data_IF_371694664461
#
_entry.id   IF_371694664461
#
_cell.length_a   1.000
_cell.length_b   1.000
_cell.length_c   1.000
_cell.angle_alpha   90.00
_cell.angle_beta   90.00
_cell.angle_gamma   90.00
#
_symmetry.space_group_name_H-M   'P 1'
#
loop_
_entity.id
_entity.type
_entity.pdbx_description
1 polymer ?
#
# COMPACT_ATOMS: atom_id res chain seq x y z
N UNK A 1 -21.76 -18.64 -24.96
CA UNK A 1 -20.83 -18.97 -24.39
C UNK A 1 -20.29 -16.95 -24.74
N UNK A 2 -20.11 -16.48 -23.67
CA UNK A 2 -19.54 -15.11 -23.73
C UNK A 2 -18.30 -15.01 -23.78
N UNK A 3 -17.68 -13.62 -24.88
CA UNK A 3 -16.59 -13.35 -25.05
C UNK A 3 -15.28 -13.72 -23.66
N UNK A 4 -14.33 -13.43 -24.41
CA UNK A 4 -13.01 -13.55 -23.33
C UNK A 4 -13.23 -11.96 -22.78
N UNK A 5 -13.22 -10.99 -23.74
CA UNK A 5 -13.85 -9.48 -23.44
C UNK A 5 -14.89 -9.62 -22.60
N UNK A 6 -16.17 -9.98 -23.08
CA UNK A 6 -17.65 -9.67 -21.81
C UNK A 6 -17.16 -10.06 -20.59
N UNK A 7 -16.45 -11.99 -20.41
CA UNK A 7 -16.20 -12.16 -19.08
C UNK A 7 -15.07 -10.82 -18.02
N UNK A 8 -13.97 -10.57 -18.63
CA UNK A 8 -13.57 -9.15 -18.08
C UNK A 8 -14.35 -8.21 -17.57
N UNK A 9 -15.75 -8.03 -18.66
CA UNK A 9 -16.76 -6.83 -18.12
C UNK A 9 -17.96 -7.49 -17.09
N UNK A 10 -18.06 -8.50 -17.04
CA UNK A 10 -18.92 -9.33 -15.72
C UNK A 10 -18.18 -9.38 -14.82
N UNK A 11 -16.87 -9.54 -14.72
CA UNK A 11 -16.17 -9.59 -13.31
C UNK A 11 -16.23 -7.64 -12.66
N UNK A 12 -16.94 -7.59 -11.90
CA UNK A 12 -16.61 -6.34 -10.92
C UNK A 12 -15.67 -5.21 -11.35
N UNK A 13 -14.80 -5.80 -12.30
CA UNK A 13 -13.62 -4.53 -12.61
C UNK A 13 -13.98 -3.52 -13.28
N UNK A 14 -15.18 -3.06 -14.13
CA UNK A 14 -15.45 -1.97 -14.49
C UNK A 14 -15.57 -0.76 -13.16
N UNK A 15 -16.50 -1.52 -12.26
CA UNK A 15 -17.05 -0.97 -11.27
C UNK A 15 -16.27 -0.60 -9.88
N UNK A 16 -15.26 -1.52 -9.99
CA UNK A 16 -13.71 -1.75 -8.96
C UNK A 16 -13.32 -0.32 -9.80
N UNK A 17 -12.47 -0.44 -10.99
CA UNK A 17 -11.63 0.89 -11.38
C UNK A 17 -12.51 2.43 -11.39
N UNK A 18 -13.88 1.93 -11.54
CA UNK A 18 -14.79 3.48 -10.90
C UNK A 18 -14.78 3.93 -9.51
N UNK A 19 -14.77 3.15 -8.66
CA UNK A 19 -14.36 3.20 -7.20
C UNK A 19 -13.49 3.65 -6.94
N UNK A 20 -12.26 2.80 -7.30
CA UNK A 20 -11.12 3.49 -7.11
C UNK A 20 -10.59 4.74 -7.81
N UNK A 21 -11.19 4.96 -9.20
CA UNK A 21 -10.47 6.44 -9.00
C UNK A 21 -11.26 6.99 -8.26
N UNK A 22 -12.86 7.05 -8.15
CA UNK A 22 -13.82 7.92 -7.13
C UNK A 22 -12.82 8.23 -6.24
N UNK A 23 -12.31 7.33 -5.28
CA UNK A 23 -11.70 7.21 -4.07
C UNK A 23 -10.69 8.10 -4.01
N UNK A 24 -9.61 7.51 -5.28
CA UNK A 24 -8.47 8.50 -5.19
C UNK A 24 -8.49 9.71 -5.43
N UNK A 25 -9.03 9.93 -6.86
CA UNK A 25 -9.22 11.91 -7.25
C UNK A 25 -10.39 12.74 -6.69
N UNK A 26 -11.56 11.84 -6.28
CA UNK A 26 -12.66 12.51 -5.75
C UNK A 26 -12.62 12.91 -4.41
N UNK A 27 -12.53 11.95 -3.45
CA UNK A 27 -12.94 11.75 -2.54
C UNK A 27 -11.51 11.88 -2.01
N UNK A 28 -10.44 11.69 -1.32
CA UNK A 28 -9.58 11.59 -0.51
C UNK A 28 -8.18 12.56 -1.85
N UNK A 29 -9.03 13.13 -2.60
CA UNK A 29 -7.82 14.02 -3.74
C UNK A 29 -6.11 13.73 -3.54
N UNK A 30 -5.99 13.06 -4.48
CA UNK A 30 -4.42 12.88 -5.02
C UNK A 30 -3.49 13.39 -4.51
N UNK A 31 -2.46 13.59 -4.10
CA UNK A 31 -1.63 14.59 -3.21
C UNK A 31 -0.06 13.54 -3.63
N UNK A 32 0.87 14.64 -4.15
CA UNK A 32 2.35 14.24 -4.05
C UNK A 32 2.98 14.38 -2.48
N UNK A 33 4.01 13.24 -2.16
CA UNK A 33 4.89 13.86 -0.97
C UNK A 33 5.32 14.72 -0.77
N UNK A 34 5.69 15.56 0.43
CA UNK A 34 6.37 16.55 1.01
C UNK A 34 7.53 16.31 0.22
N UNK A 35 8.74 15.52 -0.15
CA UNK A 35 9.79 15.62 -0.28
C UNK A 35 9.70 15.13 -1.84
N UNK A 36 9.22 15.26 -2.69
CA UNK A 36 9.38 14.59 -3.96
C UNK A 36 10.08 15.65 -4.65
N UNK A 37 10.22 16.36 -4.59
CA UNK A 37 11.65 17.28 -4.99
C UNK A 37 13.00 17.31 -4.62
N UNK A 38 12.88 16.36 -3.51
CA UNK A 38 14.29 16.27 -3.02
C UNK A 38 14.48 15.01 -3.50
N UNK A 39 13.26 14.11 -4.13
CA UNK A 39 13.74 12.39 -4.40
C UNK A 39 14.23 13.30 -5.63
N UNK A 40 13.85 14.27 -6.54
CA UNK A 40 13.77 14.71 -7.85
C UNK A 40 15.60 15.30 -8.07
N UNK A 41 15.71 15.53 -7.07
CA UNK A 41 17.01 16.50 -6.70
C UNK A 41 18.06 15.26 -6.77
N UNK A 42 17.92 14.19 -6.16
CA UNK A 42 19.05 13.16 -5.98
C UNK A 42 19.20 12.28 -7.06
N UNK A 43 18.31 12.42 -8.30
CA UNK A 43 18.36 11.44 -9.09
C UNK A 43 19.37 12.59 -9.70
N UNK A 44 19.28 14.09 -10.28
CA UNK A 44 20.58 14.83 -10.83
C UNK A 44 21.72 14.43 -10.24
N UNK A 45 21.96 14.54 -9.08
CA UNK A 45 22.64 14.30 -8.24
C UNK A 45 23.31 12.76 -9.01
N UNK A 46 22.60 11.71 -8.88
CA UNK A 46 23.34 10.68 -9.53
C UNK A 46 23.80 10.80 -10.91
N UNK A 47 23.44 11.83 -11.74
CA UNK A 47 23.88 11.47 -12.93
C UNK A 47 25.06 12.26 -12.53
N UNK A 48 25.14 13.32 -12.04
CA UNK A 48 26.48 13.96 -12.17
C UNK A 48 27.73 13.35 -11.16
N UNK A 49 26.99 12.54 -10.80
CA UNK A 49 27.84 11.74 -10.02
C UNK A 49 28.45 12.27 -8.41
N UNK A 50 28.24 13.34 -8.37
CA UNK A 50 28.57 13.82 -7.09
C UNK A 50 27.03 13.54 -5.95
N UNK A 51 27.18 12.85 -5.71
CA UNK A 51 26.29 12.57 -4.60
C UNK A 51 26.28 13.07 -2.89
N UNK A 52 25.54 14.55 -2.74
CA UNK A 52 25.86 15.22 -1.46
C UNK A 52 24.84 15.32 -0.39
N UNK A 53 23.36 14.62 -1.45
CA UNK A 53 22.58 14.36 -0.90
C UNK A 53 22.90 13.56 0.61
N UNK A 54 22.76 14.30 1.97
CA UNK A 54 22.47 13.77 3.51
C UNK A 54 21.19 13.40 3.40
N UNK A 55 20.02 13.25 2.72
CA UNK A 55 18.56 12.99 2.44
C UNK A 55 18.44 11.68 3.33
N UNK A 56 17.96 11.21 4.81
CA UNK A 56 18.15 10.22 5.42
C UNK A 56 16.88 9.64 5.22
N UNK A 57 15.75 9.86 4.01
CA UNK A 57 14.46 9.20 4.28
C UNK A 57 14.17 8.45 2.24
N UNK A 58 15.23 7.97 2.17
CA UNK A 58 15.24 6.51 0.96
C UNK A 58 14.40 6.19 1.11
N UNK A 59 12.96 5.69 1.52
CA UNK A 59 12.23 4.49 1.87
C UNK A 59 11.98 3.65 0.88
N UNK A 60 12.34 4.00 -0.37
CA UNK A 60 12.25 3.17 -1.26
C UNK A 60 13.03 3.64 -2.52
N UNK A 61 13.89 3.11 -3.27
CA UNK A 61 14.75 3.62 -4.53
C UNK A 61 13.72 3.75 -6.08
N UNK A 62 13.08 2.75 -5.56
CA UNK A 62 12.60 2.70 -7.40
C UNK A 62 12.03 4.12 -8.18
N UNK A 63 11.37 5.05 -7.79
CA UNK A 63 10.98 6.44 -8.18
C UNK A 63 12.55 6.96 -8.87
N UNK A 64 12.95 7.02 -7.99
CA UNK A 64 14.51 7.41 -7.96
C UNK A 64 15.74 7.02 -9.23
N UNK A 65 15.34 5.17 -8.84
CA UNK A 65 16.25 4.80 -10.11
C UNK A 65 15.41 4.72 -11.70
N UNK A 66 13.91 4.40 -11.59
CA UNK A 66 13.11 4.79 -12.52
C UNK A 66 13.48 5.91 -13.79
N UNK A 67 13.45 7.21 -12.49
CA UNK A 67 13.50 8.85 -12.77
C UNK A 67 15.33 8.91 -13.15
N UNK A 68 15.91 8.09 -13.07
CA UNK A 68 17.22 8.07 -13.24
C UNK A 68 17.76 7.11 -14.62
N UNK A 69 16.77 5.99 -14.58
CA UNK A 69 17.12 5.18 -15.76
C UNK A 69 16.61 5.91 -16.96
N UNK A 70 15.78 6.34 -16.80
CA UNK A 70 14.81 7.38 -17.47
C UNK A 70 15.46 8.68 -17.95
N UNK A 71 16.29 9.25 -17.86
CA UNK A 71 17.06 9.83 -17.96
C UNK A 71 16.10 11.94 -17.32
N UNK A 72 14.84 11.60 -16.58
CA UNK A 72 14.06 12.45 -16.86
C UNK A 72 14.75 13.94 -15.95
N UNK A 73 14.76 15.14 -16.61
CA UNK A 73 15.62 15.73 -16.34
C UNK A 73 14.83 17.42 -16.09
N UNK A 74 13.47 16.98 -15.91
CA UNK A 74 12.49 18.37 -15.88
C UNK A 74 11.50 17.52 -14.75
N UNK A 75 11.21 18.73 -13.35
CA UNK A 75 10.65 17.80 -12.11
C UNK A 75 9.21 18.22 -12.73
N UNK A 76 8.71 18.86 -13.35
CA UNK A 76 6.93 18.26 -13.98
C UNK A 76 6.47 17.42 -14.70
N UNK A 77 7.66 16.98 -15.63
CA UNK A 77 7.72 15.24 -16.21
C UNK A 77 8.26 14.71 -15.06
N UNK A 78 9.34 14.63 -14.26
CA UNK A 78 9.18 14.01 -13.20
C UNK A 78 7.76 13.81 -12.30
N UNK A 79 7.13 14.64 -12.13
CA UNK A 79 5.47 14.30 -11.29
C UNK A 79 4.94 14.07 -12.23
N UNK A 80 4.44 13.94 -13.73
CA UNK A 80 3.45 13.37 -14.27
C UNK A 80 4.08 12.03 -14.11
N UNK A 81 5.71 11.80 -14.72
CA UNK A 81 5.96 10.11 -14.60
C UNK A 81 5.22 9.57 -13.14
N UNK A 82 5.59 9.64 -12.36
CA UNK A 82 4.99 9.10 -10.44
C UNK A 82 3.74 9.09 -10.58
N UNK A 83 3.04 10.09 -11.35
CA UNK A 83 1.50 9.95 -11.30
C UNK A 83 1.24 9.39 -12.98
N UNK A 84 1.49 8.94 -13.80
CA UNK A 84 1.14 7.98 -14.70
C UNK A 84 1.55 6.61 -14.53
N UNK A 85 2.79 6.23 -13.78
CA UNK A 85 3.22 5.11 -13.20
C UNK A 85 1.87 4.69 -11.34
N UNK A 86 1.88 5.39 -10.92
CA UNK A 86 0.96 5.28 -10.01
C UNK A 86 -0.55 4.86 -10.70
N UNK A 87 -0.99 4.73 -11.23
CA UNK A 87 -2.37 4.86 -12.17
C UNK A 87 -2.47 3.52 -13.01
N UNK A 88 -0.93 3.45 -13.32
CA UNK A 88 -1.41 1.97 -14.18
C UNK A 88 -0.88 0.84 -12.47
N UNK A 89 -0.28 1.23 -12.13
CA UNK A 89 -0.33 0.38 -10.33
C UNK A 89 -1.45 -0.08 -10.13
N UNK A 90 -2.76 0.93 -9.89
CA UNK A 90 -3.90 0.91 -9.62
C UNK A 90 -4.50 0.03 -10.40
N UNK A 91 -4.62 0.79 -11.70
CA UNK A 91 -5.01 -0.21 -12.37
C UNK A 91 -5.10 -1.74 -12.76
N UNK A 92 -3.64 -2.29 -12.68
CA UNK A 92 -3.10 -3.77 -12.04
C UNK A 92 -3.42 -4.23 -10.69
N UNK A 93 -3.18 -3.30 -10.00
CA UNK A 93 -4.36 -3.44 -8.48
C UNK A 93 -5.78 -4.09 -9.18
N UNK A 94 -6.64 -3.67 -9.66
CA UNK A 94 -7.92 -3.77 -10.14
C UNK A 94 -8.29 -4.96 -11.07
N UNK A 95 -7.08 -4.81 -11.93
CA UNK A 95 -7.19 -6.25 -12.85
C UNK A 95 -6.67 -7.44 -11.73
N UNK A 96 -6.02 -6.93 -11.06
CA UNK A 96 -5.92 -9.02 -10.12
C UNK A 96 -7.04 -8.57 -8.99
N UNK A 97 -7.89 -8.13 -8.59
CA UNK A 97 -8.78 -8.39 -7.48
C UNK A 97 -9.63 -9.39 -7.82
N UNK A 98 -10.01 -9.84 -9.53
CA UNK A 98 -10.44 -10.79 -10.35
C UNK A 98 -10.40 -11.89 -9.34
N UNK A 99 -9.46 -12.37 -8.43
CA UNK A 99 -9.17 -13.65 -8.02
C UNK A 99 -10.57 -13.40 -6.91
N UNK A 100 -10.34 -12.32 -6.24
CA UNK A 100 -11.98 -12.42 -5.00
C UNK A 100 -13.33 -12.81 -5.50
N UNK A 101 -13.41 -13.03 -7.07
CA UNK A 101 -14.88 -13.04 -7.31
C UNK A 101 -15.60 -11.98 -6.77
N UNK A 102 -16.70 -12.16 -6.78
CA UNK A 102 -17.61 -11.15 -6.71
C UNK A 102 -17.95 -10.55 -5.43
N UNK A 103 -16.68 -10.36 -4.54
CA UNK A 103 -16.47 -10.12 -3.12
C UNK A 103 -15.50 -8.89 -3.40
N UNK A 104 -14.75 -8.69 -4.29
CA UNK A 104 -13.74 -7.92 -4.79
C UNK A 104 -13.51 -6.42 -4.35
N UNK A 105 -14.69 -5.67 -4.28
CA UNK A 105 -14.75 -4.48 -4.33
C UNK A 105 -14.86 -3.83 -2.65
N UNK A 106 -15.07 -5.27 -1.94
CA UNK A 106 -14.45 -4.99 -0.66
C UNK A 106 -12.89 -4.48 -0.27
N UNK A 107 -12.36 -5.09 -1.25
CA UNK A 107 -10.62 -4.75 -1.06
C UNK A 107 -10.67 -3.04 -1.13
N UNK A 108 -11.20 -2.78 -2.19
CA UNK A 108 -11.30 -0.86 -2.56
C UNK A 108 -11.39 -0.17 -1.23
N UNK A 109 -12.60 -0.86 -0.76
CA UNK A 109 -13.18 -0.11 0.49
C UNK A 109 -12.18 0.01 1.56
N UNK A 110 -11.15 -1.01 1.46
CA UNK A 110 -9.85 -0.81 2.57
C UNK A 110 -9.17 0.08 2.77
N UNK A 111 -8.72 0.89 3.96
CA UNK A 111 -7.74 1.62 4.06
C UNK A 111 -6.69 1.87 2.88
N UNK A 112 -6.18 0.95 2.73
CA UNK A 112 -5.04 1.03 1.85
C UNK A 112 -5.24 2.09 0.35
N UNK A 113 -6.63 2.42 0.59
CA UNK A 113 -7.11 3.57 -1.09
C UNK A 113 -6.21 5.00 -0.62
N UNK A 114 -6.82 5.41 0.44
CA UNK A 114 -6.42 6.44 1.22
C UNK A 114 -4.47 6.86 1.00
N UNK A 115 -4.22 5.96 1.45
CA UNK A 115 -2.60 6.22 1.65
C UNK A 115 -1.86 6.15 0.28
N UNK A 116 -2.15 5.15 -0.09
CA UNK A 116 -1.57 5.79 -2.33
C UNK A 116 -2.28 6.94 -2.70
N UNK A 117 -3.50 7.46 -1.99
CA UNK A 117 -3.66 8.75 -3.03
C UNK A 117 -3.09 9.78 -2.27
N UNK A 118 -2.78 9.62 -0.77
CA UNK A 118 -1.87 10.75 -0.12
C UNK A 118 -0.45 10.80 -0.52
N UNK A 119 -0.24 9.40 -0.54
CA UNK A 119 1.19 9.52 -1.00
C UNK A 119 1.89 9.15 -2.29
N UNK A 120 1.39 10.06 -3.02
CA UNK A 120 1.77 9.61 -4.34
C UNK A 120 3.18 10.22 -4.80
N UNK A 121 4.09 9.28 -5.22
CA UNK A 121 5.16 9.09 -5.12
C UNK A 121 6.35 8.62 -3.94
N UNK A 122 5.66 8.16 -2.34
CA UNK A 122 6.09 6.76 -2.13
C UNK A 122 5.38 5.41 -2.85
N UNK A 123 6.41 4.90 -2.86
CA UNK A 123 6.17 3.53 -3.49
C UNK A 123 4.85 2.31 -2.84
N UNK A 124 4.41 3.06 -2.05
CA UNK A 124 2.93 2.27 -1.28
C UNK A 124 2.08 1.59 -2.31
N UNK A 125 1.87 2.05 -3.43
CA UNK A 125 0.43 1.92 -4.35
C UNK A 125 1.51 0.51 -5.38
N UNK A 126 3.07 0.57 -5.02
CA UNK A 126 3.10 -1.26 -5.49
C UNK A 126 3.41 -1.91 -4.38
N UNK A 127 3.72 -1.37 -3.27
CA UNK A 127 4.26 -2.46 -2.08
C UNK A 127 2.29 -3.19 -1.89
N UNK A 128 1.37 -2.40 -2.00
CA UNK A 128 -0.31 -2.72 -2.31
C UNK A 128 -0.29 -3.81 -3.40
N UNK A 129 0.28 -3.78 -4.59
CA UNK A 129 0.06 -4.47 -5.89
C UNK A 129 1.25 -6.05 -5.25
N UNK A 130 2.06 -5.65 -4.68
CA UNK A 130 3.10 -6.78 -4.10
C UNK A 130 2.30 -7.80 -3.65
N UNK A 131 1.93 -7.27 -2.41
CA UNK A 131 0.88 -7.62 -1.05
C UNK A 131 0.11 -8.64 -1.66
N UNK A 132 -1.10 -7.89 -2.93
CA UNK A 132 -1.97 -8.87 -3.49
C UNK A 132 -1.55 -9.78 -4.41
N UNK A 133 -0.78 -9.49 -4.94
CA UNK A 133 0.20 -10.88 -5.48
C UNK A 133 0.41 -12.07 -4.72
N UNK A 134 1.51 -11.57 -3.76
CA UNK A 134 2.10 -12.73 -3.17
C UNK A 134 0.69 -13.34 -2.21
N UNK A 135 -0.27 -12.63 -1.65
CA UNK A 135 -1.23 -13.26 -1.24
C UNK A 135 -2.07 -14.36 -1.81
N UNK A 136 -2.36 -13.34 -2.81
CA UNK A 136 -3.13 -14.17 -4.22
C UNK A 136 -2.57 -15.78 -4.27
N UNK A 137 -1.10 -15.83 -4.57
CA UNK A 137 -0.16 -16.80 -4.97
C UNK A 137 -0.49 -17.79 -3.25
N UNK A 138 -0.72 -17.24 -2.43
CA UNK A 138 -0.54 -18.22 -1.15
C UNK A 138 -1.79 -18.70 -0.85
N UNK A 139 -3.17 -18.13 -1.19
CA UNK A 139 -4.22 -18.79 -0.96
C UNK A 139 -4.82 -19.51 -2.34
N UNK A 140 -4.55 -18.92 -3.58
CA UNK A 140 -5.16 -19.81 -4.59
C UNK A 140 -4.45 -21.33 -4.93
N UNK A 141 -4.09 -22.16 -3.79
CA UNK A 141 -3.36 -23.45 -3.80
C UNK A 141 -2.15 -23.91 -4.88
N UNK A 142 -2.12 -22.54 -5.17
CA UNK A 142 -0.76 -22.37 -6.34
C UNK A 142 0.58 -21.63 -5.54
N UNK A 143 1.46 -22.30 -4.96
CA UNK A 143 2.61 -21.68 -4.35
C UNK A 143 4.06 -21.82 -5.42
N UNK A 144 3.30 -20.94 -6.33
CA UNK A 144 4.55 -20.55 -6.77
C UNK A 144 5.87 -20.18 -6.76
N UNK A 145 6.83 -20.99 -6.17
CA UNK A 145 8.06 -21.08 -5.71
C UNK A 145 9.27 -19.76 -6.59
N UNK A 146 8.64 -19.73 -7.46
CA UNK A 146 9.46 -18.81 -8.42
C UNK A 146 9.23 -17.48 -8.30
N UNK A 147 7.69 -17.46 -8.55
CA UNK A 147 7.10 -16.06 -7.96
C UNK A 147 7.03 -15.30 -6.69
N UNK A 148 7.13 -16.10 -5.90
CA UNK A 148 6.86 -16.08 -4.38
C UNK A 148 8.47 -15.04 -3.89
N UNK A 149 9.84 -15.83 -4.60
CA UNK A 149 10.65 -14.92 -4.41
C UNK A 149 11.20 -14.02 -4.90
N UNK A 150 10.29 -13.78 -6.17
CA UNK A 150 10.39 -12.47 -7.01
C UNK A 150 9.88 -11.36 -5.86
N UNK A 151 8.31 -12.25 -6.02
CA UNK A 151 7.57 -10.58 -5.37
C UNK A 151 7.81 -10.08 -3.81
N UNK A 152 8.57 -11.51 -3.46
CA UNK A 152 9.23 -11.06 -2.42
C UNK A 152 10.71 -10.14 -1.97
N UNK A 153 11.74 -10.38 -2.98
CA UNK A 153 12.28 -9.63 -3.49
C UNK A 153 12.04 -7.95 -4.20
N UNK A 154 11.12 -8.36 -4.99
CA UNK A 154 10.76 -7.03 -5.36
C UNK A 154 10.15 -6.21 -4.28
N UNK A 155 9.13 -6.46 -3.16
CA UNK A 155 8.45 -6.25 -2.24
C UNK A 155 9.45 -5.35 -0.37
N UNK A 156 10.73 -6.20 -0.70
CA UNK A 156 11.98 -6.48 0.03
C UNK A 156 12.68 -5.05 -0.49
N UNK A 157 13.02 -4.94 -1.67
CA UNK A 157 13.73 -3.61 -2.27
C UNK A 157 13.29 -2.23 -2.66
N UNK A 158 11.20 -2.89 -2.88
CA UNK A 158 10.85 -1.82 -2.60
C UNK A 158 10.38 -0.95 -1.39
N UNK A 159 9.94 -1.88 -0.06
CA UNK A 159 9.62 -1.36 1.28
C UNK A 159 9.92 -2.60 2.39
N UNK A 160 11.13 -2.80 2.43
CA UNK A 160 11.78 -3.81 3.75
C UNK A 160 10.82 -4.05 4.71
N UNK A 161 10.50 -3.30 5.47
CA UNK A 161 9.60 -3.66 6.81
C UNK A 161 8.59 -4.10 6.67
N UNK A 162 7.54 -3.59 5.44
CA UNK A 162 6.48 -3.89 5.25
C UNK A 162 6.53 -5.14 4.72
N UNK A 163 7.49 -5.89 3.79
CA UNK A 163 7.64 -6.63 3.36
C UNK A 163 8.20 -8.06 4.56
N UNK A 164 8.88 -7.62 5.67
CA UNK A 164 8.87 -8.42 6.87
C UNK A 164 7.73 -8.02 7.73
N UNK A 165 6.87 -7.50 7.65
CA UNK A 165 5.27 -7.37 8.32
C UNK A 165 4.13 -8.47 7.67
N UNK A 166 4.78 -8.59 6.20
CA UNK A 166 3.94 -9.53 5.79
C UNK A 166 4.33 -10.82 5.38
N UNK A 167 5.57 -10.95 5.53
CA UNK A 167 5.61 -12.79 5.88
C UNK A 167 5.68 -13.12 7.14
N UNK A 168 5.30 -12.09 8.52
CA UNK A 168 4.50 -13.22 9.63
C UNK A 168 3.41 -13.08 9.38
N UNK A 169 2.67 -11.93 9.04
CA UNK A 169 0.83 -11.95 8.94
C UNK A 169 0.69 -13.50 7.42
N UNK A 170 1.00 -13.58 6.91
CA UNK A 170 1.08 -14.30 5.76
C UNK A 170 1.74 -15.86 6.23
N UNK A 171 2.61 -15.97 6.93
CA UNK A 171 2.51 -16.97 7.80
C UNK A 171 1.77 -17.52 8.57
N UNK A 172 1.27 -16.91 9.39
CA UNK A 172 0.31 -17.26 10.33
C UNK A 172 -1.51 -17.80 9.73
N UNK A 173 -1.56 -16.89 8.45
CA UNK A 173 -2.57 -16.78 7.78
C UNK A 173 -3.10 -18.70 7.08
N UNK A 174 -1.87 -18.50 5.99
CA UNK A 174 -1.53 -19.49 5.04
C UNK A 174 -1.88 -21.16 6.23
N UNK A 175 -2.42 -22.12 5.06
CA UNK A 175 -2.56 -23.54 5.25
C UNK A 175 -1.18 -23.93 5.98
N UNK A 176 -0.84 -24.78 6.80
CA UNK A 176 -0.23 -25.71 7.83
C UNK A 176 1.18 -26.16 6.68
N UNK A 177 0.22 -26.83 5.64
CA UNK A 177 1.18 -27.78 4.84
C UNK A 177 2.08 -27.02 3.77
N UNK A 178 1.75 -25.64 3.51
CA UNK A 178 2.15 -25.10 2.57
C UNK A 178 3.64 -24.13 3.60
N UNK A 179 3.06 -23.77 5.16
CA UNK A 179 4.22 -22.90 5.56
C UNK A 179 5.83 -23.23 5.47
N UNK A 180 6.03 -24.23 5.40
CA UNK A 180 7.20 -24.42 5.13
C UNK A 180 8.00 -24.12 3.93
N UNK A 181 7.43 -24.22 2.93
CA UNK A 181 7.29 -23.96 1.14
C UNK A 181 7.27 -22.22 1.12
N UNK A 182 6.20 -21.67 2.31
CA UNK A 182 6.24 -20.37 1.81
C UNK A 182 7.54 -19.81 2.64
N UNK A 183 7.90 -20.07 4.30
CA UNK A 183 8.84 -19.61 5.02
C UNK A 183 10.25 -19.74 3.81
N UNK A 184 10.66 -20.80 3.58
CA UNK A 184 11.58 -21.17 2.88
C UNK A 184 12.00 -20.03 1.74
N UNK A 185 10.95 -19.78 0.77
CA UNK A 185 10.82 -18.62 -0.52
C UNK A 185 10.82 -17.54 -0.23
N UNK A 186 9.56 -17.09 0.79
CA UNK A 186 10.03 -15.53 0.97
C UNK A 186 11.08 -15.33 1.96
N UNK A 187 11.24 -15.93 2.56
CA UNK A 187 13.05 -15.47 3.72
C UNK A 187 13.89 -15.36 2.01
N UNK A 188 14.07 -16.34 1.14
CA UNK A 188 15.15 -16.44 0.18
C UNK A 188 14.97 -14.98 -0.36
N UNK A 189 13.56 -14.55 -1.24
CA UNK A 189 13.39 -13.21 -1.66
C UNK A 189 14.01 -12.13 -0.73
N UNK A 190 13.35 -12.47 0.46
CA UNK A 190 13.60 -11.12 1.20
C UNK A 190 15.54 -10.94 1.69
N UNK A 191 16.16 -12.59 1.84
CA UNK A 191 17.47 -11.75 1.42
C UNK A 191 18.19 -11.72 0.68
N UNK A 192 17.82 -11.63 -0.31
CA UNK A 192 18.65 -11.41 -1.93
C UNK A 192 17.85 -10.19 -1.92
N UNK A 193 17.01 -9.47 -1.28
CA UNK A 193 16.50 -7.99 -1.61
C UNK A 193 17.08 -6.82 -0.89
N UNK A 194 17.43 -7.79 0.30
CA UNK A 194 18.07 -6.88 1.55
C UNK A 194 19.97 -6.56 1.11
N UNK A 195 19.99 -7.87 1.00
CA UNK A 195 21.61 -7.49 -0.12
C UNK A 195 21.24 -6.78 -1.48
N UNK A 196 20.44 -6.35 -2.13
CA UNK A 196 20.49 -5.36 -3.05
C UNK A 196 20.21 -3.61 -2.54
N UNK A 197 19.51 -3.78 -1.70
CA UNK A 197 19.25 -2.71 -0.77
C UNK A 197 20.36 -1.73 -0.13
N UNK A 198 20.92 -3.15 0.65
CA UNK A 198 22.03 -2.97 1.21
C UNK A 198 23.38 -2.38 0.34
N UNK A 199 23.47 -3.03 -0.71
CA UNK A 199 24.57 -1.90 -1.82
C UNK A 199 24.32 -0.35 -2.41
N UNK A 200 22.76 -0.41 -2.64
CA UNK A 200 22.65 0.54 -3.30
C UNK A 200 22.80 1.63 -2.32
N UNK A 201 22.12 1.44 -0.71
CA UNK A 201 22.10 2.42 0.30
C UNK A 201 23.86 2.76 0.51
N UNK A 202 24.74 1.87 0.25
CA UNK A 202 26.36 2.02 0.85
C UNK A 202 26.92 2.94 -0.51
N UNK A 203 26.47 2.91 -1.96
CA UNK A 203 26.31 3.59 -3.07
C UNK A 203 26.16 4.83 -2.99
N UNK A 204 25.16 5.36 -2.72
CA UNK A 204 24.75 6.87 -2.59
C UNK A 204 25.28 7.36 -0.92
N UNK A 205 26.21 6.56 -0.78
CA UNK A 205 26.97 6.88 0.58
C UNK A 205 25.54 7.13 1.77
N UNK A 206 24.52 6.59 1.89
CA UNK A 206 23.37 6.56 2.94
C UNK A 206 23.98 6.53 4.30
N UNK A 207 24.39 7.99 4.79
CA UNK A 207 25.07 7.69 6.28
C UNK A 207 23.72 7.66 7.29
N UNK A 208 22.56 7.42 6.55
CA UNK A 208 20.70 7.07 7.54
C UNK A 208 21.62 5.88 8.53
N UNK A 209 21.03 6.37 10.10
CA UNK A 209 20.90 5.45 10.87
C UNK A 209 19.76 4.10 10.64
N UNK A 210 20.28 3.17 10.67
CA UNK A 210 19.42 2.14 10.33
C UNK A 210 18.23 1.96 10.74
N UNK A 211 16.90 1.80 10.67
CA UNK A 211 15.63 2.09 11.37
C UNK A 211 15.38 1.29 12.61
N UNK A 212 16.13 0.17 12.59
CA UNK A 212 16.39 -0.48 13.82
C UNK A 212 16.98 0.03 15.35
N UNK A 213 18.29 0.79 14.95
CA UNK A 213 19.28 1.34 15.63
C UNK A 213 18.20 2.77 16.08
N UNK A 214 17.81 3.29 15.03
CA UNK A 214 17.01 4.43 15.63
C UNK A 214 15.64 4.24 16.15
N UNK A 215 15.21 3.12 15.99
CA UNK A 215 13.81 2.89 17.05
C UNK A 215 14.33 2.71 18.15
N UNK A 216 15.47 2.28 18.95
CA UNK A 216 16.38 1.58 20.04
C UNK A 216 17.07 2.77 20.33
N UNK A 217 17.42 3.61 19.69
CA UNK A 217 18.23 4.74 20.20
C UNK A 217 17.81 6.33 20.26
N UNK A 218 16.58 6.93 20.23
CA UNK A 218 16.35 7.81 19.70
C UNK A 218 14.87 8.08 20.29
N UNK A 219 14.45 7.31 21.63
CA UNK A 219 13.37 7.21 22.72
C UNK A 219 12.01 7.23 21.62
N UNK A 220 12.09 6.58 20.18
CA UNK A 220 11.40 6.75 19.10
C UNK A 220 10.17 5.23 19.21
N UNK A 221 10.25 4.14 20.54
CA UNK A 221 9.71 3.04 20.53
C UNK A 221 8.19 3.99 22.02
N UNK A 222 9.09 4.47 22.75
CA UNK A 222 8.49 5.28 24.03
C UNK A 222 7.37 6.37 23.16
N UNK A 223 8.09 7.06 22.25
CA UNK A 223 6.80 7.81 21.18
C UNK A 223 5.88 7.32 20.89
N UNK A 224 6.17 6.32 19.81
CA UNK A 224 5.08 5.38 19.09
C UNK A 224 4.28 5.01 20.12
N UNK A 225 4.33 4.31 21.26
CA UNK A 225 3.96 3.42 22.18
C UNK A 225 2.82 4.70 22.60
N UNK A 226 3.55 5.89 23.36
CA UNK A 226 2.78 6.94 23.88
C UNK A 226 1.98 7.50 22.56
N UNK A 227 1.94 7.56 21.61
CA UNK A 227 1.42 8.05 20.51
C UNK A 227 0.36 6.73 20.36
N UNK A 228 0.38 5.61 19.67
CA UNK A 228 -0.81 4.48 19.61
C UNK A 228 -1.31 4.43 21.16
N UNK A 229 -1.17 4.94 22.62
CA UNK A 229 -1.64 4.27 23.48
C UNK A 229 -3.01 5.68 23.35
N UNK A 230 -2.05 6.91 23.46
CA UNK A 230 -3.44 8.03 23.48
C UNK A 230 -4.09 7.74 22.19
N UNK A 231 -3.70 7.81 20.65
CA UNK A 231 -4.33 7.74 19.81
C UNK A 231 -4.93 6.31 19.28
N UNK A 232 -5.25 5.46 20.42
CA UNK A 232 -5.38 4.00 19.73
C UNK A 232 -6.25 3.51 19.38
N UNK A 233 -7.58 4.62 19.39
CA UNK A 233 -8.81 4.89 19.05
C UNK A 233 -8.99 5.39 17.54
N UNK A 234 -7.85 6.62 17.79
CA UNK A 234 -7.88 6.95 16.56
C UNK A 234 -6.81 6.03 15.07
N UNK A 235 -5.88 5.20 15.41
CA UNK A 235 -4.63 4.72 15.21
C UNK A 235 -5.91 3.29 14.45
N UNK A 236 -6.96 2.68 15.15
CA UNK A 236 -8.13 1.76 14.93
C UNK A 236 -8.86 2.60 13.61
N UNK A 237 -9.15 3.56 14.34
CA UNK A 237 -10.40 4.17 13.54
C UNK A 237 -9.70 4.50 11.35
N UNK A 238 -8.26 5.47 11.81
CA UNK A 238 -7.70 5.76 10.55
C UNK A 238 -7.41 4.38 9.67
N UNK A 239 -7.14 3.32 9.78
CA UNK A 239 -6.96 2.25 8.92
C UNK A 239 -8.03 0.84 8.78
N UNK A 240 -8.47 0.97 10.08
CA UNK A 240 -9.16 -0.33 11.13
C UNK A 240 -10.48 0.03 10.35
N UNK A 241 -11.59 0.72 10.18
CA UNK A 241 -13.03 0.86 10.09
C UNK A 241 -13.24 0.08 8.70
N UNK A 242 -12.87 -0.19 8.03
CA UNK A 242 -13.40 -1.09 6.77
C UNK A 242 -12.81 -2.72 6.83
N UNK A 243 -11.62 -2.28 7.59
CA UNK A 243 -11.44 -4.07 8.20
C UNK A 243 -11.85 -4.46 9.55
N UNK A 244 -12.46 -3.88 10.77
CA UNK A 244 -12.95 -3.91 11.38
C UNK A 244 -14.57 -4.82 10.60
N UNK A 245 -15.17 -3.55 10.01
CA UNK A 245 -16.63 -4.11 8.70
C UNK A 245 -16.35 -5.39 8.76
N UNK A 246 -15.19 -5.61 7.71
CA UNK A 246 -15.00 -6.92 7.31
C UNK A 246 -14.50 -8.16 8.57
N UNK A 247 -14.06 -7.56 9.49
CA UNK A 247 -13.84 -8.68 11.31
C UNK A 247 -14.76 -8.68 11.52
N UNK A 248 -15.97 -8.00 11.75
CA UNK A 248 -17.30 -8.61 12.19
C UNK A 248 -18.24 -9.39 11.20
N UNK A 249 -18.56 -8.95 10.08
CA UNK A 249 -18.75 -10.10 8.91
C UNK A 249 -17.67 -11.49 8.90
N UNK A 250 -16.92 -10.94 8.75
CA UNK A 250 -15.82 -12.28 9.23
C UNK A 250 -16.33 -13.06 10.10
N UNK A 251 -16.34 -12.63 11.75
CA UNK A 251 -16.08 -13.55 12.88
C UNK A 251 -17.76 -13.98 13.02
N UNK A 252 -19.26 -13.36 12.21
CA UNK A 252 -20.52 -13.89 11.88
C UNK A 252 -20.56 -15.07 11.30
N UNK A 253 -19.63 -15.00 10.43
CA UNK A 253 -19.24 -16.37 9.23
C UNK A 253 -18.61 -17.62 9.52
N UNK A 254 -17.48 -17.46 10.28
CA UNK A 254 -16.53 -18.34 10.29
C UNK A 254 -16.35 -18.61 11.48
N UNK A 255 -16.40 -19.94 12.14
CA UNK A 255 -15.74 -20.68 13.35
C UNK A 255 -14.37 -20.14 13.86
N UNK A 256 -14.47 -20.29 15.33
CA UNK A 256 -13.36 -19.83 15.79
C UNK A 256 -11.75 -19.84 15.41
N UNK A 257 -11.40 -21.03 14.89
CA UNK A 257 -10.00 -21.65 14.18
C UNK A 257 -9.43 -20.00 13.12
N UNK A 258 -10.41 -19.36 12.10
CA UNK A 258 -10.35 -18.76 11.35
C UNK A 258 -10.29 -17.38 11.90
N UNK A 259 -10.77 -17.01 12.91
CA UNK A 259 -11.27 -15.88 13.92
C UNK A 259 -9.75 -15.70 14.25
N UNK A 260 -9.08 -16.78 15.01
CA UNK A 260 -8.01 -16.91 15.44
C UNK A 260 -6.83 -16.87 14.40
N UNK A 261 -6.67 -16.76 13.52
CA UNK A 261 -5.77 -16.26 12.47
C UNK A 261 -5.81 -15.24 12.57
N UNK A 262 -6.80 -14.31 11.94
CA UNK A 262 -7.73 -12.96 12.05
C UNK A 262 -6.33 -12.15 13.22
N UNK A 263 -7.47 -12.61 14.44
CA UNK A 263 -7.37 -11.75 15.57
C UNK A 263 -5.24 -11.68 15.87
N UNK A 264 -4.68 -12.81 15.40
CA UNK A 264 -3.15 -12.95 15.55
C UNK A 264 -2.59 -12.03 14.73
N UNK A 265 -2.95 -12.45 13.72
CA UNK A 265 -2.40 -11.58 12.67
C UNK A 265 -2.95 -9.80 12.62
N UNK A 266 -3.76 -9.38 13.02
CA UNK A 266 -3.94 -8.13 14.00
C UNK A 266 -3.41 -7.44 14.93
N UNK A 267 -2.75 -8.62 15.80
CA UNK A 267 -2.00 -8.23 17.11
C UNK A 267 -0.30 -8.16 16.24
N UNK A 268 -0.11 -8.79 15.20
CA UNK A 268 1.23 -8.81 14.48
C UNK A 268 1.13 -7.54 14.01
N UNK A 269 -0.36 -6.75 13.06
CA UNK A 269 0.30 -5.78 12.67
C UNK A 269 0.30 -4.86 13.48
N UNK A 270 -0.50 -4.58 14.76
CA UNK A 270 -0.62 -3.59 15.57
C UNK A 270 1.02 -3.01 16.22
N UNK A 271 1.70 -4.52 16.65
CA UNK A 271 2.43 -4.26 17.30
C UNK A 271 4.04 -3.92 16.23
N UNK A 272 4.07 -4.37 15.13
CA UNK A 272 5.11 -3.55 13.65
C UNK A 272 4.92 -1.97 13.53
N UNK A 273 3.15 -1.79 14.00
CA UNK A 273 3.07 -0.61 13.58
C UNK A 273 3.62 0.26 14.77
N UNK A 274 3.27 0.24 16.10
CA UNK A 274 3.97 1.02 17.36
C UNK A 274 5.13 0.84 17.15
N UNK A 275 6.27 0.18 16.02
CA UNK A 275 7.89 0.51 16.19
C UNK A 275 8.05 1.57 14.99
N UNK A 276 6.99 1.55 14.17
CA UNK A 276 7.15 2.75 12.88
C UNK A 276 6.54 4.23 13.30
N UNK A 277 7.49 5.46 12.91
CA UNK A 277 7.15 6.49 12.74
C UNK A 277 5.42 6.95 12.12
N UNK A 278 5.46 6.40 11.28
CA UNK A 278 4.55 6.98 10.37
C UNK A 278 3.40 5.43 10.64
N UNK A 279 3.19 5.79 11.75
CA UNK A 279 2.14 4.60 12.84
C UNK A 279 0.91 4.18 11.37
N UNK A 280 -0.29 5.09 11.04
CA UNK A 280 -1.66 4.69 10.05
C UNK A 280 -1.14 4.37 9.40
N UNK A 281 -0.08 4.91 8.41
CA UNK A 281 0.29 4.70 6.75
C UNK A 281 0.87 3.14 6.61
N UNK A 282 1.53 2.92 7.88
CA UNK A 282 2.25 1.75 7.64
C UNK A 282 1.14 0.30 8.18
N UNK A 283 0.39 0.86 8.76
CA UNK A 283 -0.53 -0.29 9.43
C UNK A 283 -1.55 -0.35 7.94
N UNK A 284 -2.15 0.16 7.42
CA UNK A 284 -3.30 0.26 6.43
C UNK A 284 -2.43 -0.62 4.91
N UNK A 285 -1.01 -0.99 4.97
CA UNK A 285 -0.59 -1.56 4.34
C UNK A 285 -0.53 -3.33 4.94
N UNK A 286 0.17 -3.01 6.32
CA UNK A 286 0.00 -4.20 6.84
C UNK A 286 -0.85 -5.00 6.88
N UNK A 287 -2.28 -4.47 6.64
CA UNK A 287 -3.65 -5.15 6.66
C UNK A 287 -4.01 -5.82 5.84
N UNK A 288 -3.42 -5.42 4.75
CA UNK A 288 -3.73 -5.70 3.41
C UNK A 288 -3.90 -7.88 3.34
N UNK A 289 -2.82 -7.75 3.81
CA UNK A 289 -3.32 -9.52 3.30
C UNK A 289 -4.25 -9.90 4.55
N UNK A 290 -4.15 -9.78 5.20
CA UNK A 290 -6.12 -10.05 6.56
C UNK A 290 -7.05 -9.48 5.49
N UNK A 291 -7.19 -8.56 4.95
CA UNK A 291 -8.04 -8.40 4.11
C UNK A 291 -8.70 -8.86 3.21
N UNK A 292 -7.63 -9.67 2.36
CA UNK A 292 -7.74 -10.28 0.72
C UNK A 292 -7.83 -11.78 1.68
N UNK A 293 -7.80 -12.46 2.95
CA UNK A 293 -7.82 -13.38 3.63
C UNK A 293 -8.86 -13.83 3.67
N UNK A 294 -9.81 -12.64 4.35
CA UNK A 294 -10.41 -12.31 5.19
C UNK A 294 -12.19 -12.58 3.95
N UNK A 295 -12.05 -12.05 3.21
CA UNK A 295 -12.66 -11.63 1.47
C UNK A 295 -12.77 -12.82 0.79
N UNK A 296 -11.21 -13.38 0.72
CA UNK A 296 -11.16 -14.99 0.28
C UNK A 296 -12.07 -16.12 1.00
N UNK A 297 -12.45 -15.83 2.04
CA UNK A 297 -13.28 -16.91 3.00
C UNK A 297 -14.74 -16.59 2.54
N UNK A 298 -15.11 -15.46 2.06
CA UNK A 298 -16.71 -15.11 2.02
C UNK A 298 -17.01 -16.08 1.18
N UNK A 299 -16.45 -16.44 0.15
CA UNK A 299 -17.47 -17.28 -1.01
C UNK A 299 -18.21 -19.01 0.19
N UNK A 300 -16.97 -19.06 1.11
CA UNK A 300 -17.40 -20.21 1.89
C UNK A 300 -18.93 -20.09 2.28
N UNK A 301 -19.43 -18.92 2.55
CA UNK A 301 -20.49 -18.10 3.41
C UNK A 301 -21.82 -18.02 2.83
N UNK A 302 -22.91 -19.01 2.88
CA UNK A 302 -24.32 -18.63 2.05
C UNK A 302 -25.40 -17.58 2.62
N UNK A 303 -25.00 -17.09 3.81
CA UNK A 303 -25.19 -15.75 4.20
C UNK A 303 -25.00 -14.27 4.15
N UNK A 304 -23.21 -14.53 3.33
CA UNK A 304 -23.18 -13.19 2.71
C UNK A 304 -23.67 -13.29 1.61
N UNK A 305 -23.41 -14.29 0.64
CA UNK A 305 -24.00 -14.21 -0.73
C UNK A 305 -25.54 -13.54 -0.71
N UNK A 306 -26.27 -14.54 0.48
CA UNK A 306 -27.54 -13.08 0.37
C UNK A 306 -27.75 -12.41 0.40
N UNK A 307 -26.32 -11.58 1.52
CA UNK A 307 -26.53 -10.25 2.08
C UNK A 307 -25.89 -9.39 1.42
N UNK A 308 -25.55 -9.76 0.17
CA UNK A 308 -24.16 -8.96 -0.06
C UNK A 308 -23.76 -7.50 -0.78
N UNK A 309 -25.54 -6.81 -0.74
CA UNK A 309 -25.58 -5.92 -1.49
C UNK A 309 -25.80 -5.04 -0.12
N UNK A 310 -26.31 -5.09 1.09
CA UNK A 310 -26.33 -4.51 2.00
C UNK A 310 -24.58 -4.11 3.00
N UNK A 311 -24.23 -5.53 2.78
CA UNK A 311 -22.90 -5.43 3.75
C UNK A 311 -21.85 -4.43 2.44
N UNK A 312 -22.52 -4.67 1.44
CA UNK A 312 -21.34 -3.31 0.31
C UNK A 312 -21.87 -2.05 0.40
N UNK A 313 -23.36 -2.01 1.08
CA UNK A 313 -23.58 -0.45 1.28
C UNK A 313 -23.58 0.16 2.31
N UNK A 314 -23.26 -0.78 3.51
CA UNK A 314 -22.90 -0.67 4.57
C UNK A 314 -21.38 -0.05 4.65
N UNK A 315 -20.51 -1.30 4.10
CA UNK A 315 -19.30 -1.01 4.19
C UNK A 315 -18.93 0.40 3.23
N UNK A 316 -19.82 0.80 2.42
CA UNK A 316 -19.48 1.89 1.80
C UNK A 316 -19.42 3.31 2.35
N UNK A 317 -20.51 3.21 2.82
CA UNK A 317 -21.23 4.37 3.98
C UNK A 317 -20.17 4.34 5.22
N UNK A 318 -20.07 3.55 5.53
CA UNK A 318 -19.51 3.88 6.88
C UNK A 318 -17.71 4.11 6.09
N UNK A 319 -17.01 3.64 5.20
CA UNK A 319 -16.27 4.56 4.66
C UNK A 319 -16.17 5.73 4.42
N UNK A 320 -17.68 6.67 3.62
CA UNK A 320 -17.97 7.62 3.43
C UNK A 320 -17.90 8.70 4.89
N UNK A 321 -18.38 8.18 5.76
CA UNK A 321 -19.11 8.42 7.14
C UNK A 321 -18.07 9.07 8.31
N UNK A 322 -16.68 7.98 7.97
CA UNK A 322 -15.55 8.25 8.86
C UNK A 322 -14.87 9.39 8.09
N UNK A 323 -14.79 9.63 6.74
CA UNK A 323 -13.96 10.23 6.12
C UNK A 323 -12.95 10.46 6.36
N UNK A 324 -11.72 11.78 5.64
CA UNK A 324 -10.81 11.22 5.95
C UNK A 324 -9.87 11.76 6.99
N UNK A 325 -10.80 12.23 7.72
CA UNK A 325 -10.51 13.10 9.17
C UNK A 325 -9.32 12.30 10.16
N UNK A 326 -9.84 10.54 10.05
CA UNK A 326 -9.39 9.87 11.27
C UNK A 326 -7.90 9.44 10.54
N UNK A 327 -7.93 9.02 9.14
CA UNK A 327 -6.59 8.36 8.41
C UNK A 327 -5.22 8.77 9.44
N UNK A 328 -4.76 9.54 10.09
CA UNK A 328 -3.52 9.72 10.62
C UNK A 328 -2.58 10.22 11.95
N UNK A 329 -3.88 9.84 12.87
CA UNK A 329 -4.01 10.20 14.43
C UNK A 329 -3.90 11.80 14.39
N UNK A 330 -3.69 12.51 13.59
CA UNK A 330 -4.10 13.87 13.85
C UNK A 330 -5.22 14.11 12.74
N UNK A 331 -6.24 14.53 13.70
CA UNK A 331 -7.86 15.37 13.06
C UNK A 331 -7.21 15.98 11.72
N UNK A 332 -7.07 15.42 10.62
CA UNK A 332 -6.54 16.39 9.47
C UNK A 332 -7.60 15.94 8.35
N UNK A 333 -8.20 17.34 8.59
CA UNK A 333 -9.78 17.83 7.77
C UNK A 333 -9.26 17.92 6.31
N UNK A 334 -7.93 17.59 5.69
CA UNK A 334 -7.65 17.95 4.21
C UNK A 334 -5.89 16.34 4.43
N UNK A 335 -5.43 16.13 2.85
CA UNK A 335 -4.24 15.53 2.60
C UNK A 335 -3.48 15.98 4.13
N UNK A 336 -2.29 15.24 4.76
CA UNK A 336 -1.48 15.31 5.55
C UNK A 336 -0.33 16.31 4.79
N UNK A 337 -0.68 16.56 3.52
CA UNK A 337 0.62 17.31 2.37
C UNK A 337 -0.19 18.28 2.39
N UNK A 338 -0.82 19.20 2.54
CA UNK A 338 -1.49 20.34 2.47
C UNK A 338 -0.53 21.60 1.94
N UNK A 339 0.86 21.71 2.34
CA UNK A 339 1.34 22.89 1.90
C UNK A 339 1.97 22.20 0.22
N UNK A 340 1.98 21.20 -0.53
CA UNK A 340 2.53 20.34 -1.14
C UNK A 340 1.42 20.28 -2.43
N UNK A 341 2.32 20.45 -3.49
CA UNK A 341 1.14 20.42 -4.62
C UNK A 341 0.67 19.45 -4.75
N UNK A 342 -0.78 19.38 -5.38
CA UNK A 342 -1.71 18.06 -5.80
C UNK A 342 -1.41 17.97 -7.36
N UNK A 343 -1.90 17.00 -7.96
CA UNK A 343 -2.16 16.75 -9.25
C UNK A 343 -2.95 17.51 -9.64
N UNK A 344 -3.46 17.96 -8.97
CA UNK A 344 -4.64 19.20 -10.10
C UNK A 344 -4.03 20.85 -9.93
N UNK A 345 -2.97 20.83 -9.25
CA UNK A 345 -2.44 22.12 -9.48
C UNK A 345 -1.17 21.68 -10.92
N UNK A 346 -0.57 20.35 -10.98
CA UNK A 346 0.18 19.95 -12.16
C UNK A 346 -0.81 20.48 -13.25
N UNK A 347 -1.93 20.33 -13.62
CA UNK A 347 -2.51 20.46 -14.82
C UNK A 347 -2.88 21.56 -14.82
N UNK A 348 -2.99 22.78 -15.00
CA UNK A 348 -2.68 24.07 -14.69
C UNK A 348 -1.48 24.34 -15.27
N UNK A 349 -0.51 24.08 -14.61
CA UNK A 349 0.40 24.59 -14.91
C UNK A 349 1.31 23.91 -16.01
N UNK A 350 0.94 22.39 -16.02
CA UNK A 350 1.36 21.77 -17.59
C UNK A 350 0.57 22.06 -18.93
N UNK A 351 -1.07 22.99 -18.61
CA UNK A 351 -1.80 23.34 -19.80
C UNK A 351 -1.49 24.87 -20.23
N UNK A 352 -0.87 25.87 -18.89
CA UNK A 352 -0.45 27.13 -19.46
C UNK A 352 0.25 26.97 -19.93
N UNK A 353 1.65 26.09 -19.71
CA UNK A 353 2.99 25.91 -20.03
C UNK A 353 2.93 25.62 -21.57
N UNK A 354 1.96 24.86 -21.83
CA UNK A 354 1.78 24.32 -23.43
C UNK A 354 1.03 25.44 -24.06
N UNK A 355 -0.22 26.24 -23.51
CA UNK A 355 -0.95 27.00 -24.21
C UNK A 355 -0.25 28.78 -24.01
N UNK A 356 1.19 28.58 -23.43
CA UNK A 356 1.96 29.94 -23.23
C UNK A 356 1.89 31.30 -24.61
N UNK A 357 2.24 30.51 -25.25
CA UNK A 357 2.36 31.08 -27.22
C UNK A 357 1.12 31.58 -27.83
N UNK A 358 0.06 31.17 -27.05
CA UNK A 358 -1.51 31.28 -27.63
C UNK A 358 -1.88 32.76 -27.26
N UNK A 359 -1.43 33.16 -26.15
CA UNK A 359 -1.82 34.42 -25.34
C UNK A 359 -0.93 35.04 -25.34
N UNK A 360 -0.04 35.23 -26.18
CA UNK A 360 1.14 35.98 -26.89
C UNK A 360 0.68 36.36 -28.03
#
# INVERSE_FOLDING_TARGET
>A
MKSKLQKIFYDNFVVNLLIAIFLSHIFYKITFIDRIKGEFELIDQLKSGSVISTQFYVESPIFTMLGFVFRIDNFDVYLLFVYLFSLVLLFLIVFNLKFLGSYSTFFLLTGWVVTISWFMGHVDVLSVLLILLISKLTLENSVDQKKLVIFYFLLTVNHNAIAFVCFFVLLVLIEKIKRKSFLIYSLVGQVVGNILISFYLNRINFSGRGRLRFVFNDNVILDSINFVSENIFIVIWSGFMSLLILQIIFSITNGWDLNKKFIISTFICIFFTCIALDTSRIFSLAVIPISIYSISSFNKSSFIKENLSYFYIFTFISTLLIGPRFVHGMALTNSPNNSIESFYNLIPRIVNSLMSGIWS
#
